data_IF_972746633761
#
_entry.id   IF_972746633761
#
_cell.length_a   1.000
_cell.length_b   1.000
_cell.length_c   1.000
_cell.angle_alpha   90.00
_cell.angle_beta   90.00
_cell.angle_gamma   90.00
#
_symmetry.space_group_name_H-M   'P 1'
#
loop_
_entity.id
_entity.type
_entity.pdbx_description
1 polymer ?
#
# COMPACT_ATOMS: atom_id res chain seq x y z
N UNK A 1 3.65 7.11 -1.83
CA UNK A 1 4.32 6.98 -0.38
C UNK A 1 5.06 5.53 -0.48
N UNK A 2 5.85 4.87 -0.74
CA UNK A 2 5.88 3.15 -0.97
C UNK A 2 6.12 3.19 0.95
N UNK A 3 5.71 2.32 1.35
CA UNK A 3 5.38 1.58 2.80
C UNK A 3 6.12 0.32 2.82
N UNK A 4 7.06 -0.12 3.68
CA UNK A 4 7.83 -1.24 3.73
C UNK A 4 7.15 -2.64 3.90
N UNK A 5 6.13 -2.61 3.41
CA UNK A 5 5.10 -3.42 3.72
C UNK A 5 5.17 -4.76 2.43
N UNK A 6 5.45 -6.27 2.42
CA UNK A 6 5.80 -6.77 1.23
C UNK A 6 4.20 -7.27 1.15
N UNK A 7 3.86 -7.31 -0.31
CA UNK A 7 2.82 -7.55 -1.01
C UNK A 7 2.84 -8.81 -2.66
N UNK A 8 1.85 -9.38 -2.46
CA UNK A 8 1.77 -10.07 -3.86
C UNK A 8 0.69 -9.47 -4.66
N UNK A 9 -0.29 -8.82 -4.07
CA UNK A 9 -1.30 -8.06 -5.00
C UNK A 9 -1.86 -6.72 -4.30
N UNK A 10 -2.30 -6.14 -4.68
CA UNK A 10 -2.64 -4.85 -4.31
C UNK A 10 -3.44 -4.78 -3.50
N UNK A 11 -4.41 -5.60 -3.28
CA UNK A 11 -5.53 -6.17 -2.00
C UNK A 11 -4.91 -6.28 -1.09
N UNK A 12 -3.17 -6.53 -0.52
CA UNK A 12 -2.93 -6.36 0.52
C UNK A 12 -2.12 -5.54 1.17
N UNK A 13 -2.08 -4.41 -0.02
CA UNK A 13 -2.08 -2.68 0.39
C UNK A 13 -2.89 -1.81 0.98
N UNK A 14 -4.27 -2.00 0.70
CA UNK A 14 -5.15 -1.33 0.72
C UNK A 14 -5.25 -1.08 2.66
N UNK A 15 -5.30 -2.31 3.40
CA UNK A 15 -5.83 -2.20 4.95
C UNK A 15 -3.77 -2.03 5.23
N UNK A 16 -3.11 -1.74 5.00
CA UNK A 16 -1.66 -0.96 5.82
C UNK A 16 -1.55 0.56 5.20
N UNK A 17 -2.21 0.84 3.93
CA UNK A 17 -1.79 1.97 3.46
C UNK A 17 -3.31 2.82 4.14
N UNK A 18 -4.79 2.28 4.34
CA UNK A 18 -5.52 2.92 5.00
C UNK A 18 -5.19 3.03 6.31
N UNK A 19 -4.56 2.43 7.17
CA UNK A 19 -3.95 2.06 8.40
C UNK A 19 -3.20 3.74 9.13
N UNK A 20 -2.38 3.75 7.75
CA UNK A 20 -1.20 4.85 7.56
C UNK A 20 -1.96 6.17 7.49
N UNK A 21 -3.43 6.39 7.17
CA UNK A 21 -3.81 7.18 6.83
C UNK A 21 -4.26 7.57 5.72
N UNK A 22 -3.75 6.73 4.09
CA UNK A 22 -3.83 6.94 2.84
C UNK A 22 -4.88 6.31 2.47
N UNK A 23 -5.01 6.92 0.95
CA UNK A 23 -6.28 6.59 0.21
C UNK A 23 -6.18 5.31 -0.17
N UNK A 24 -5.43 5.00 -0.93
CA UNK A 24 -5.81 3.94 -1.91
C UNK A 24 -3.84 2.96 -1.26
N UNK A 25 -3.91 1.60 -1.98
CA UNK A 25 -2.32 1.06 -1.77
C UNK A 25 -2.54 0.37 -3.35
N UNK A 26 -1.19 0.52 -3.74
CA UNK A 26 -0.99 -0.52 -4.95
C UNK A 26 0.28 -1.47 -4.53
N UNK A 27 0.08 -2.45 -4.89
CA UNK A 27 1.70 -3.37 -4.99
C UNK A 27 2.59 -3.04 -6.07
N UNK A 28 3.47 -2.82 -6.07
CA UNK A 28 4.80 -2.44 -6.79
C UNK A 28 6.18 -2.71 -6.55
N UNK A 29 6.61 -3.43 -7.52
CA UNK A 29 7.97 -4.31 -6.93
C UNK A 29 7.77 -5.36 -5.70
N UNK A 30 6.89 -6.40 -5.33
CA UNK A 30 6.27 -6.66 -3.75
C UNK A 30 6.46 -5.88 -2.96
N UNK A 31 6.26 -4.46 -2.80
CA UNK A 31 5.74 -3.53 -1.83
C UNK A 31 4.67 -2.74 -2.07
N UNK A 32 4.09 -2.43 -0.68
CA UNK A 32 2.97 -1.45 -0.81
C UNK A 32 3.30 0.04 -1.32
N UNK A 33 3.34 0.33 -2.25
CA UNK A 33 2.98 2.24 -2.70
C UNK A 33 1.53 2.72 -2.06
N UNK A 34 1.55 3.36 -1.15
CA UNK A 34 0.03 3.79 -0.81
C UNK A 34 0.14 5.21 -1.80
N UNK A 35 -1.09 5.92 -2.14
CA UNK A 35 -1.17 7.13 -2.58
C UNK A 35 -1.73 8.12 -1.29
N UNK A 36 -1.46 9.17 -0.91
CA UNK A 36 -1.50 10.35 -0.34
C UNK A 36 -3.34 10.48 -0.39
N UNK A 37 -4.23 10.78 0.40
CA UNK A 37 -5.37 11.51 0.37
C UNK A 37 -5.64 12.69 0.08
#
# INVERSE_FOLDING_TARGET
VGINVKCKHSGQCLKPCKDAGMRFGKCMNGKCDCTPK
#
